data_IF_821999383897
#
_entry.id   IF_821999383897
#
_cell.length_a   1.000
_cell.length_b   1.000
_cell.length_c   1.000
_cell.angle_alpha   90.00
_cell.angle_beta   90.00
_cell.angle_gamma   90.00
#
_symmetry.space_group_name_H-M   'P 1'
#
loop_
_entity.id
_entity.type
_entity.pdbx_description
1 polymer ?
#
# COMPACT_ATOMS: atom_id res chain seq x y z
N UNK A 1 16.51 4.32 -6.57
CA UNK A 1 16.09 3.22 -5.20
C UNK A 1 15.04 2.72 -6.12
N UNK A 2 14.02 1.64 -5.80
CA UNK A 2 13.14 0.79 -6.40
C UNK A 2 12.24 0.65 -4.84
N UNK A 3 11.37 1.28 -4.64
CA UNK A 3 10.67 0.30 -2.93
C UNK A 3 9.39 -0.49 -3.92
N UNK A 4 8.93 -1.50 -3.33
CA UNK A 4 7.76 -2.52 -3.20
C UNK A 4 7.22 -2.86 -2.28
N UNK A 5 5.90 -2.71 -2.20
CA UNK A 5 4.73 -2.88 -1.23
C UNK A 5 4.37 -4.27 -1.59
N UNK A 6 4.13 -5.30 -0.59
CA UNK A 6 3.51 -6.29 -0.98
C UNK A 6 2.54 -7.14 -0.02
N UNK A 7 1.37 -7.22 -0.75
CA UNK A 7 0.45 -7.59 0.66
C UNK A 7 0.67 -9.15 0.43
N UNK A 8 -0.02 -9.78 1.89
CA UNK A 8 -0.12 -11.31 2.71
C UNK A 8 -1.46 -10.88 3.10
N UNK A 9 -2.39 -11.89 2.09
CA UNK A 9 -3.82 -11.77 2.68
C UNK A 9 -4.06 -12.72 4.04
N UNK A 10 -3.24 -13.43 3.91
CA UNK A 10 -3.61 -14.40 5.08
C UNK A 10 -2.72 -14.42 6.08
N UNK A 11 -2.00 -13.36 6.47
CA UNK A 11 -1.18 -12.83 7.55
C UNK A 11 -2.43 -11.29 7.72
N UNK A 12 -2.84 -10.86 6.77
CA UNK A 12 -3.63 -9.60 7.38
C UNK A 12 -2.76 -8.26 6.94
N UNK A 13 -1.12 -8.32 6.49
CA UNK A 13 -0.33 -7.75 6.57
C UNK A 13 0.42 -6.97 5.32
N UNK A 14 1.45 -5.82 5.24
CA UNK A 14 1.92 -5.69 4.15
C UNK A 14 3.22 -5.68 4.31
N UNK A 15 4.49 -5.69 3.53
CA UNK A 15 5.63 -5.39 3.56
C UNK A 15 6.30 -4.72 2.55
N UNK A 16 7.27 -3.39 3.26
CA UNK A 16 7.43 -2.52 2.43
C UNK A 16 8.89 -3.03 2.25
N UNK A 17 9.58 -3.08 1.34
CA UNK A 17 11.49 -3.61 0.89
C UNK A 17 11.60 -2.17 -0.30
N UNK A 18 12.69 -2.12 0.24
CA UNK A 18 14.00 -1.07 0.03
C UNK A 18 14.80 -0.77 0.02
N UNK A 19 15.86 -1.98 -0.77
CA UNK A 19 16.88 -1.94 -0.82
C UNK A 19 17.42 -3.23 0.14
N UNK A 20 18.13 -3.08 1.27
CA UNK A 20 18.54 -4.25 1.99
C UNK A 20 17.21 -3.85 3.33
N UNK A 21 17.09 -2.74 3.24
CA UNK A 21 15.80 -2.60 4.23
C UNK A 21 14.43 -3.06 3.99
N UNK A 22 13.89 -3.44 5.39
CA UNK A 22 12.28 -4.13 5.15
C UNK A 22 11.61 -4.05 5.87
N UNK A 23 10.48 -3.44 6.23
CA UNK A 23 9.69 -3.15 7.29
C UNK A 23 8.34 -4.22 6.95
N UNK A 24 7.71 -5.01 8.09
CA UNK A 24 6.11 -5.89 7.43
C UNK A 24 5.20 -5.05 8.79
N UNK A 25 4.24 -4.91 8.16
CA UNK A 25 3.20 -4.02 9.24
C UNK A 25 1.66 -4.52 9.35
N UNK A 26 0.73 -4.16 10.00
CA UNK A 26 -0.89 -4.30 9.73
C UNK A 26 -1.26 -3.76 8.27
N UNK A 27 -2.14 -4.46 7.51
CA UNK A 27 -2.76 -3.57 6.60
C UNK A 27 -3.41 -2.54 6.93
N UNK A 28 -3.88 -2.20 7.93
CA UNK A 28 -4.70 -1.20 8.36
C UNK A 28 -3.96 -0.04 8.82
N UNK A 29 -2.45 -0.35 9.17
CA UNK A 29 -1.72 1.03 8.85
C UNK A 29 -1.70 1.41 7.72
N UNK A 30 -2.15 0.80 6.42
CA UNK A 30 -1.41 1.44 4.83
C UNK A 30 -2.27 3.00 5.25
N UNK A 31 -3.09 3.26 5.05
CA UNK A 31 -3.66 4.86 5.62
C UNK A 31 -2.24 5.31 5.97
N UNK A 32 -2.19 5.20 7.28
CA UNK A 32 -0.90 5.95 8.37
C UNK A 32 -0.02 6.11 7.55
N UNK A 33 1.06 5.27 7.41
CA UNK A 33 2.21 4.77 6.35
C UNK A 33 1.93 6.21 5.60
N UNK A 34 0.84 5.71 4.51
CA UNK A 34 0.63 6.79 3.37
C UNK A 34 1.03 8.20 3.67
N UNK A 35 0.26 8.79 4.48
CA UNK A 35 -0.13 9.83 5.06
C UNK A 35 1.57 10.28 5.76
N UNK A 36 1.77 9.77 6.28
CA UNK A 36 3.50 9.99 7.13
C UNK A 36 4.39 10.25 6.39
N UNK A 37 4.56 9.54 5.03
CA UNK A 37 5.45 9.54 4.01
C UNK A 37 5.25 11.03 2.97
N UNK A 38 4.27 11.53 2.94
CA UNK A 38 3.37 12.49 2.17
C UNK A 38 3.70 13.74 3.00
N UNK A 39 3.39 13.84 4.08
CA UNK A 39 3.79 14.93 5.39
C UNK A 39 5.50 15.44 5.64
N UNK A 40 6.36 13.62 5.15
CA UNK A 40 7.59 13.70 5.28
C UNK A 40 8.36 14.73 4.14
N UNK A 41 7.43 14.73 2.54
CA UNK A 41 7.91 15.16 1.40
C UNK A 41 7.29 16.58 1.76
N UNK A 42 6.58 17.26 2.25
CA UNK A 42 5.65 18.64 2.69
C UNK A 42 6.92 19.54 3.74
N UNK A 43 7.42 18.34 4.52
CA UNK A 43 8.22 19.21 5.33
C UNK A 43 9.69 19.24 4.94
N UNK A 44 10.06 18.10 3.84
CA UNK A 44 11.39 18.12 3.88
C UNK A 44 11.30 17.65 2.32
N UNK A 45 11.23 19.25 1.46
CA UNK A 45 11.17 19.29 -0.04
C UNK A 45 12.66 19.08 -0.72
N UNK A 46 13.28 19.15 -0.16
CA UNK A 46 14.94 18.65 -0.97
C UNK A 46 15.26 17.38 -0.66
N UNK A 47 14.24 16.52 0.40
CA UNK A 47 14.23 15.27 0.38
C UNK A 47 13.36 14.03 -0.25
N UNK A 48 11.88 15.19 -0.98
CA UNK A 48 10.96 14.89 -1.23
C UNK A 48 11.32 13.67 -2.16
N UNK A 49 11.85 13.69 -3.14
CA UNK A 49 12.28 13.11 -4.40
C UNK A 49 12.81 11.44 -3.36
N UNK A 50 12.85 11.27 -2.55
CA UNK A 50 13.88 10.10 -1.66
C UNK A 50 12.73 9.62 -1.00
N UNK A 51 11.56 9.96 -0.94
CA UNK A 51 10.06 9.55 -0.36
C UNK A 51 8.83 9.32 -1.51
N UNK A 52 9.46 9.75 -2.87
CA UNK A 52 8.09 9.39 -3.45
C UNK A 52 7.94 7.74 -4.29
N UNK A 53 9.17 6.78 -4.05
CA UNK A 53 9.34 5.39 -4.10
C UNK A 53 8.11 4.88 -3.37
N UNK A 54 8.49 5.45 -2.20
CA UNK A 54 7.73 4.38 -0.94
C UNK A 54 6.00 5.47 -1.08
N UNK A 55 6.37 6.41 -1.03
CA UNK A 55 4.65 6.90 -1.55
C UNK A 55 4.03 6.04 -2.86
N UNK A 56 4.34 5.99 -3.58
CA UNK A 56 4.20 5.57 -5.60
C UNK A 56 4.12 3.62 -4.90
N UNK A 57 4.23 3.04 -4.05
CA UNK A 57 4.89 1.60 -3.82
C UNK A 57 3.38 1.45 -2.95
N UNK A 58 3.02 2.30 -2.10
CA UNK A 58 1.84 2.35 -1.05
C UNK A 58 0.58 2.68 -1.58
N UNK A 59 0.37 3.86 -2.69
CA UNK A 59 -0.52 4.24 -3.29
C UNK A 59 -0.63 3.25 -4.47
N UNK A 60 0.05 2.33 -4.63
CA UNK A 60 -0.20 1.60 -6.16
C UNK A 60 -0.98 -0.35 -5.41
N UNK A 61 -0.52 -0.12 -4.10
CA UNK A 61 -1.06 -1.47 -3.15
C UNK A 61 -2.48 -0.86 -2.72
N UNK A 62 -2.61 0.44 -2.34
CA UNK A 62 -3.90 0.85 -1.85
C UNK A 62 -5.30 0.67 -3.29
N UNK A 63 -4.24 1.01 -4.36
CA UNK A 63 -5.48 0.70 -5.71
C UNK A 63 -5.66 -0.83 -6.14
N UNK A 64 -4.77 -1.64 -5.58
CA UNK A 64 -4.68 -3.06 -6.36
C UNK A 64 -5.64 -3.75 -5.40
N UNK A 65 -5.81 -2.79 -3.83
CA UNK A 65 -6.74 -4.07 -2.88
C UNK A 65 -8.08 -3.38 -3.08
N UNK A 66 -8.05 -1.69 -3.03
CA UNK A 66 -9.50 -1.78 -3.74
C UNK A 66 -10.30 -2.14 -4.94
N UNK A 67 -9.19 -2.52 -5.92
CA UNK A 67 -9.93 -3.43 -7.14
C UNK A 67 -9.92 -5.10 -7.05
N UNK A 68 -9.38 -5.25 -5.99
CA UNK A 68 -9.64 -6.92 -5.25
C UNK A 68 -10.88 -7.17 -4.81
N UNK A 69 -11.01 -6.10 -3.52
CA UNK A 69 -12.25 -5.99 -3.00
C UNK A 69 -13.46 -5.87 -3.60
N UNK A 70 -13.29 -4.69 -4.69
CA UNK A 70 -14.36 -5.07 -5.96
C UNK A 70 -15.08 -5.62 -6.67
N UNK A 71 -14.41 -7.07 -7.21
CA UNK A 71 -14.19 -8.09 -8.01
C UNK A 71 -14.87 -8.77 -6.80
N UNK A 72 -14.50 -9.04 -5.34
CA UNK A 72 -15.17 -10.12 -4.67
C UNK A 72 -16.32 -9.67 -4.40
N UNK A 73 -16.83 -8.04 -4.16
CA UNK A 73 -18.13 -8.33 -4.03
C UNK A 73 -19.18 -8.07 -5.09
N UNK A 74 -18.22 -8.05 -6.56
CA UNK A 74 -19.18 -8.69 -7.67
C UNK A 74 -19.50 -10.31 -7.73
N UNK A 75 -18.22 -10.85 -7.45
CA UNK A 75 -18.52 -12.26 -7.41
C UNK A 75 -19.67 -12.44 -6.33
N UNK A 76 -19.96 -12.04 -5.18
CA UNK A 76 -20.59 -12.39 -4.02
C UNK A 76 -22.09 -12.08 -4.43
N UNK A 77 -22.69 -11.01 -5.77
CA UNK A 77 -23.68 -10.70 -6.37
C UNK A 77 -24.18 -11.22 -7.50
N UNK A 78 -23.34 -12.08 -7.84
CA UNK A 78 -23.74 -12.93 -8.87
C UNK A 78 -24.15 -14.14 -8.55
N UNK A 79 -23.35 -14.44 -7.12
CA UNK A 79 -24.00 -15.83 -6.71
C UNK A 79 -25.62 -15.84 -5.98
N UNK A 80 -25.79 -14.74 -5.47
CA UNK A 80 -27.05 -14.66 -4.56
C UNK A 80 -28.18 -14.15 -5.61
N UNK A 81 -27.75 -13.88 -6.79
CA UNK A 81 -28.89 -13.70 -8.08
C UNK A 81 -29.21 -15.08 -8.74
N UNK A 82 -28.53 -16.29 -8.45
CA UNK A 82 -28.61 -17.41 -8.95
C UNK A 82 -30.20 -18.23 -8.65
#
# INVERSE_FOLDING_TARGET
>A
MQTKAIYDSAAGTFTLEKGIWRGTFPIADLPKWLTFYRQQMQRYPAHAAQYAPDVEALEALTARLRDSDRKEQAAAAEVESG
#
